data_IF_820123959922
#
_entry.id   IF_820123959922
#
_cell.length_a   1.000
_cell.length_b   1.000
_cell.length_c   1.000
_cell.angle_alpha   90.00
_cell.angle_beta   90.00
_cell.angle_gamma   90.00
#
_symmetry.space_group_name_H-M   'P 1'
#
loop_
_entity.id
_entity.type
_entity.pdbx_description
1 polymer ?
#
# COMPACT_ATOMS: atom_id res chain seq x y z
N UNK A 1 -9.19 -6.07 -18.80
CA UNK A 1 -7.95 -5.27 -18.34
C UNK A 1 -8.32 -6.26 -16.93
N UNK A 2 -7.53 -6.66 -16.52
CA UNK A 2 -7.16 -7.10 -15.56
C UNK A 2 -6.80 -6.36 -14.00
N UNK A 3 -8.05 -6.19 -13.09
CA UNK A 3 -7.49 -5.49 -12.15
C UNK A 3 -6.61 -6.42 -10.78
N UNK A 4 -5.70 -6.88 -11.38
CA UNK A 4 -5.02 -7.69 -10.21
C UNK A 4 -4.67 -6.77 -9.25
N UNK A 5 -5.71 -7.61 -7.54
CA UNK A 5 -5.19 -7.46 -6.37
C UNK A 5 -4.04 -8.17 -6.22
N UNK A 6 -3.02 -7.96 -6.70
CA UNK A 6 -2.03 -8.70 -5.67
C UNK A 6 -2.47 -8.16 -3.89
N UNK A 7 -2.93 -9.77 -3.44
CA UNK A 7 -2.99 -9.80 -2.17
C UNK A 7 -1.45 -9.92 -1.77
N UNK A 8 -1.37 -9.04 -1.03
CA UNK A 8 -0.32 -8.83 -0.65
C UNK A 8 -0.10 -9.69 1.04
N UNK A 9 0.79 -10.55 1.18
CA UNK A 9 0.81 -11.73 2.14
C UNK A 9 0.50 -10.42 3.49
N UNK A 10 0.15 -10.65 4.71
CA UNK A 10 -0.67 -9.43 5.68
C UNK A 10 1.06 -9.71 6.42
N UNK A 11 1.16 -8.55 6.39
CA UNK A 11 2.57 -7.73 7.81
C UNK A 11 2.50 -7.99 8.64
N UNK A 12 3.05 -8.38 9.38
CA UNK A 12 3.23 -8.10 11.26
C UNK A 12 4.32 -6.83 11.38
N UNK A 13 3.66 -5.36 12.03
CA UNK A 13 4.70 -4.13 12.52
C UNK A 13 3.94 -4.12 13.77
N UNK A 14 5.02 -3.78 14.01
CA UNK A 14 4.74 -3.46 16.31
C UNK A 14 3.26 -4.57 17.14
N UNK A 15 3.50 -6.05 16.12
CA UNK A 15 2.26 -6.83 17.12
C UNK A 15 1.02 -7.07 16.69
N UNK A 16 0.98 -6.11 15.40
CA UNK A 16 -0.68 -5.92 14.79
C UNK A 16 -0.30 -6.22 13.30
N UNK A 17 -1.51 -6.70 13.15
CA UNK A 17 -1.44 -6.85 11.24
C UNK A 17 -1.83 -6.32 10.40
N UNK A 18 -1.06 -5.76 9.86
CA UNK A 18 -1.35 -4.91 8.51
C UNK A 18 -1.35 -5.78 7.31
N UNK A 19 -2.47 -5.27 6.52
CA UNK A 19 -3.34 -5.80 5.28
C UNK A 19 -2.47 -4.36 4.54
N UNK A 20 -2.07 -4.61 3.26
CA UNK A 20 -1.63 -3.56 2.17
C UNK A 20 -2.88 -4.42 1.14
N UNK A 21 -3.38 -3.51 0.12
CA UNK A 21 -3.95 -3.60 -0.87
C UNK A 21 -3.56 -3.01 -2.02
N UNK A 22 -2.60 -3.41 -3.15
CA UNK A 22 -2.43 -2.84 -4.22
C UNK A 22 -2.75 -2.57 -5.45
N UNK A 23 -3.70 -1.63 -5.42
CA UNK A 23 -4.22 -1.06 -6.80
C UNK A 23 -3.62 -0.27 -7.82
N UNK A 24 -3.25 -0.75 -9.14
CA UNK A 24 -2.70 -0.45 -10.32
C UNK A 24 -3.76 0.83 -11.27
N UNK A 25 -3.43 2.20 -10.80
CA UNK A 25 -3.88 2.75 -11.85
C UNK A 25 -3.26 2.74 -13.21
N UNK A 26 -3.40 1.85 -14.17
CA UNK A 26 -2.78 2.58 -15.58
C UNK A 26 -3.08 3.58 -15.94
N UNK A 27 -2.61 4.62 -16.12
CA UNK A 27 -3.10 5.56 -17.06
C UNK A 27 -2.81 4.98 -18.93
N UNK A 28 -3.92 5.68 -19.33
CA UNK A 28 -3.56 5.23 -20.65
C UNK A 28 -3.03 6.27 -21.52
N UNK A 29 -1.57 6.04 -21.36
CA UNK A 29 -0.23 6.87 -21.84
C UNK A 29 0.98 7.21 -21.01
N UNK A 30 1.91 7.80 -21.29
CA UNK A 30 3.52 7.85 -20.82
C UNK A 30 3.65 8.30 -19.83
N UNK A 31 2.63 8.00 -18.36
CA UNK A 31 2.70 8.31 -17.39
C UNK A 31 3.14 7.13 -16.73
N UNK A 32 3.84 7.65 -15.43
CA UNK A 32 4.30 5.93 -14.63
C UNK A 32 3.21 5.76 -14.04
N UNK A 33 2.90 3.95 -13.69
CA UNK A 33 2.17 3.61 -13.18
C UNK A 33 1.83 4.11 -11.88
N UNK A 34 0.88 4.44 -11.17
CA UNK A 34 0.32 5.39 -10.02
C UNK A 34 -0.18 3.99 -9.05
N UNK A 35 0.67 3.48 -8.01
CA UNK A 35 0.26 2.47 -6.84
C UNK A 35 -0.73 3.33 -5.96
N UNK A 36 -1.60 2.63 -6.31
CA UNK A 36 -2.58 3.15 -4.54
C UNK A 36 -3.07 2.12 -3.81
N UNK A 37 -2.03 2.33 -2.70
CA UNK A 37 -2.52 1.09 -1.35
C UNK A 37 -2.47 1.21 -0.21
N UNK A 38 -3.93 0.85 0.22
CA UNK A 38 -4.68 0.93 1.37
C UNK A 38 -4.23 0.30 2.92
N UNK A 39 -3.37 0.38 3.50
CA UNK A 39 -2.73 0.58 4.58
C UNK A 39 -4.14 0.21 5.49
N UNK A 40 -4.54 -1.24 6.20
CA UNK A 40 -5.08 -1.26 7.03
C UNK A 40 -4.52 -2.34 8.66
N UNK A 41 -4.47 -1.24 10.10
CA UNK A 41 -3.73 -1.91 11.03
C UNK A 41 -4.97 -1.60 12.07
N UNK A 42 -5.70 -3.26 12.46
CA UNK A 42 -6.42 -3.39 13.14
C UNK A 42 -7.85 -2.75 12.75
N UNK A 43 -8.69 -1.53 13.62
CA UNK A 43 -10.04 -1.45 12.59
C UNK A 43 -8.97 0.42 12.32
N UNK A 44 -8.11 0.72 12.46
CA UNK A 44 -7.82 1.83 11.84
C UNK A 44 -7.34 1.51 10.04
N UNK A 45 -7.40 2.37 9.16
CA UNK A 45 -7.12 2.58 7.73
C UNK A 45 -6.55 3.67 6.42
N UNK A 46 -5.89 3.95 6.13
CA UNK A 46 -5.23 4.69 5.56
C UNK A 46 -4.28 4.32 4.57
N UNK A 47 -4.90 5.50 3.05
CA UNK A 47 -4.45 4.77 1.99
C UNK A 47 -3.53 6.24 1.52
N UNK A 48 -2.44 5.35 0.95
CA UNK A 48 -1.14 6.27 0.54
C UNK A 48 -1.32 5.72 -0.81
N UNK A 49 -0.49 7.07 -1.62
CA UNK A 49 -0.45 7.43 -3.34
C UNK A 49 0.65 7.58 -3.97
N UNK A 50 1.60 6.74 -4.82
CA UNK A 50 2.54 7.39 -4.99
C UNK A 50 3.35 6.39 -6.51
N UNK A 51 4.19 7.29 -6.99
CA UNK A 51 4.66 6.61 -8.22
C UNK A 51 6.12 5.78 -7.34
N UNK A 52 5.76 4.77 -6.71
CA UNK A 52 6.75 3.89 -6.38
C UNK A 52 7.09 2.90 -7.44
N UNK A 53 8.15 3.28 -8.11
CA UNK A 53 8.80 2.39 -8.82
C UNK A 53 9.19 0.92 -8.87
N UNK A 54 9.51 1.10 -7.69
CA UNK A 54 10.28 -0.10 -6.40
C UNK A 54 8.87 -0.67 -5.65
N UNK A 55 9.10 -2.23 -5.69
CA UNK A 55 8.44 -3.32 -4.44
C UNK A 55 8.72 -2.31 -3.15
N UNK A 56 9.99 -2.33 -2.98
CA UNK A 56 10.58 -1.96 -1.50
C UNK A 56 10.24 -0.43 -1.13
N UNK A 57 10.25 0.46 -2.29
CA UNK A 57 9.75 1.83 -1.65
C UNK A 57 8.52 1.53 -1.69
N UNK A 58 7.57 1.11 -2.06
CA UNK A 58 6.38 0.99 -1.74
C UNK A 58 6.01 0.29 -0.63
N UNK A 59 6.86 -0.95 -0.20
CA UNK A 59 6.60 -1.50 1.09
C UNK A 59 7.41 -0.51 2.38
N UNK A 60 8.32 0.20 2.02
CA UNK A 60 8.19 1.07 3.27
C UNK A 60 7.68 2.94 3.53
N UNK A 61 6.73 2.41 2.49
CA UNK A 61 5.43 3.44 2.68
C UNK A 61 4.22 3.04 3.47
N UNK A 62 3.96 1.78 2.86
CA UNK A 62 3.26 1.11 3.74
C UNK A 62 3.80 0.81 4.97
N UNK A 63 4.70 0.87 5.79
CA UNK A 63 5.44 0.50 6.98
C UNK A 63 5.23 1.72 8.12
N UNK A 64 5.88 2.69 7.24
CA UNK A 64 5.47 4.09 7.67
C UNK A 64 3.80 4.33 7.53
N UNK A 65 3.51 4.24 7.00
CA UNK A 65 1.94 4.54 6.81
C UNK A 65 0.83 3.87 8.25
N UNK A 66 1.56 2.53 8.61
CA UNK A 66 1.22 1.58 9.60
C UNK A 66 1.53 2.11 10.84
N UNK A 67 2.87 2.72 10.81
CA UNK A 67 3.23 3.33 12.24
C UNK A 67 2.42 4.55 12.60
N UNK A 68 2.67 5.67 11.14
CA UNK A 68 1.26 6.86 11.58
C UNK A 68 -0.12 6.73 12.07
N UNK A 69 -0.73 5.09 11.46
CA UNK A 69 -2.03 5.03 12.36
C UNK A 69 -1.82 4.22 13.60
N UNK A 70 -0.69 3.49 14.44
CA UNK A 70 -0.73 3.05 15.29
C UNK A 70 -0.04 4.41 16.59
N UNK A 71 0.42 5.65 15.66
CA UNK A 71 0.94 6.92 16.66
C UNK A 71 -0.11 7.44 17.19
N UNK A 72 -1.05 7.53 16.02
CA UNK A 72 -2.88 8.37 16.25
C UNK A 72 -3.31 7.68 17.04
#
# INVERSE_FOLDING_TARGET
MDAGINDAKPLSYKGHTVRAFVHWTCGAGESPPLRIINVIVGLKSKVIQGPWESNEAAIEAVLKAAGEILDS
#
